data_IF_039152246981
#
_entry.id   IF_039152246981
#
_cell.length_a   1.000
_cell.length_b   1.000
_cell.length_c   1.000
_cell.angle_alpha   90.00
_cell.angle_beta   90.00
_cell.angle_gamma   90.00
#
_symmetry.space_group_name_H-M   'P 1'
#
loop_
_entity.id
_entity.type
_entity.pdbx_description
1 polymer ?
#
# COMPACT_ATOMS: atom_id res chain seq x y z
N UNK A 1 -2.09 1.29 5.80
CA UNK A 1 -0.92 2.09 6.93
C UNK A 1 -1.03 3.53 7.01
N UNK A 2 -1.18 4.40 6.20
CA UNK A 2 -1.47 5.81 6.85
C UNK A 2 -2.81 5.30 7.84
N UNK A 3 -3.85 4.75 7.58
CA UNK A 3 -5.09 5.73 8.13
C UNK A 3 -4.81 4.62 9.70
N UNK A 4 -4.07 3.34 9.98
CA UNK A 4 -3.63 2.92 10.89
C UNK A 4 -2.42 3.60 11.66
N UNK A 5 -1.23 4.11 11.67
CA UNK A 5 -0.78 5.07 11.80
C UNK A 5 -1.51 6.83 12.19
N UNK A 6 -2.07 6.57 11.50
CA UNK A 6 -3.02 7.91 11.76
C UNK A 6 -4.20 8.01 13.00
N UNK A 7 -4.42 6.90 13.01
CA UNK A 7 -4.97 6.54 14.19
C UNK A 7 -3.97 6.31 15.64
N UNK A 8 -3.29 5.84 15.21
CA UNK A 8 -2.32 5.95 16.60
C UNK A 8 -1.78 7.02 16.93
N UNK A 9 -1.80 7.98 16.06
CA UNK A 9 -0.77 9.44 16.33
C UNK A 9 -0.25 10.18 15.31
N UNK A 10 -1.36 11.02 14.46
CA UNK A 10 -1.46 11.87 13.51
C UNK A 10 0.37 12.48 12.93
N UNK A 11 1.43 12.54 13.82
CA UNK A 11 2.58 13.01 14.16
C UNK A 11 3.38 12.28 13.48
N UNK A 12 3.11 10.83 13.18
CA UNK A 12 3.48 9.65 12.37
C UNK A 12 3.40 9.87 11.00
N UNK A 13 2.51 11.06 10.44
CA UNK A 13 2.59 10.93 9.16
C UNK A 13 1.95 12.40 8.63
N UNK A 14 1.51 13.37 9.81
CA UNK A 14 1.39 14.96 9.46
C UNK A 14 2.57 15.65 10.57
N UNK A 15 3.18 15.63 9.91
CA UNK A 15 4.43 17.15 10.56
C UNK A 15 3.76 17.98 10.73
N UNK A 16 3.33 18.64 11.82
CA UNK A 16 2.95 20.25 12.25
C UNK A 16 3.93 20.84 11.94
N UNK A 17 4.76 20.41 11.84
CA UNK A 17 6.19 21.00 11.29
C UNK A 17 6.89 21.31 9.74
N UNK A 18 5.99 20.61 9.02
CA UNK A 18 6.66 20.57 7.96
C UNK A 18 5.87 22.10 6.66
N UNK A 19 6.56 23.13 7.03
CA UNK A 19 5.75 24.39 7.46
C UNK A 19 4.61 24.21 6.06
N UNK A 20 3.48 24.94 6.52
CA UNK A 20 2.21 25.85 5.99
C UNK A 20 1.59 25.83 4.22
N UNK A 21 2.69 24.56 3.75
CA UNK A 21 2.84 24.67 2.19
C UNK A 21 1.66 23.04 1.21
N UNK A 22 1.70 22.48 2.58
CA UNK A 22 1.60 20.79 2.01
C UNK A 22 0.07 20.92 3.04
N UNK A 23 -1.70 20.91 2.37
CA UNK A 23 -2.36 21.32 2.38
C UNK A 23 -2.95 19.52 3.12
N UNK A 24 -2.94 19.50 4.87
CA UNK A 24 -3.65 18.17 5.06
C UNK A 24 -4.67 17.54 4.37
N UNK A 25 -5.85 17.88 3.57
CA UNK A 25 -6.73 17.45 3.04
C UNK A 25 -5.88 16.81 1.87
N UNK A 26 -4.98 17.41 1.08
CA UNK A 26 -4.65 16.36 -0.41
C UNK A 26 -3.83 15.36 0.56
N UNK A 27 -3.40 15.61 1.66
CA UNK A 27 -2.46 14.05 2.16
C UNK A 27 -3.39 12.95 2.88
N UNK A 28 -4.51 13.11 2.88
CA UNK A 28 -5.59 12.51 3.11
C UNK A 28 -6.84 12.22 2.20
N UNK A 29 -7.03 12.85 1.00
CA UNK A 29 -7.60 13.02 -0.50
C UNK A 29 -6.42 11.72 -1.06
N UNK A 30 -5.64 11.58 -1.05
CA UNK A 30 -3.93 10.80 -1.54
C UNK A 30 -4.25 9.36 -0.93
N UNK A 31 -4.71 8.99 0.22
CA UNK A 31 -4.93 7.88 0.95
C UNK A 31 -6.44 7.74 1.24
N UNK A 32 -7.12 8.58 0.65
CA UNK A 32 -8.53 8.14 0.66
C UNK A 32 -9.06 7.43 -0.50
N UNK A 33 -8.86 8.16 -1.66
CA UNK A 33 -9.58 8.37 -2.98
C UNK A 33 -8.69 7.79 -3.76
N UNK A 34 -8.31 6.53 -3.44
CA UNK A 34 -7.45 5.42 -4.06
C UNK A 34 -8.51 4.29 -4.42
N UNK A 35 -9.14 4.21 -2.75
CA UNK A 35 -10.09 2.91 -3.13
C UNK A 35 -11.28 3.26 -3.73
N UNK A 36 -12.09 3.84 -3.83
CA UNK A 36 -13.08 4.53 -4.67
C UNK A 36 -12.96 4.73 -6.16
N UNK A 37 -11.79 5.30 -6.50
CA UNK A 37 -10.99 5.41 -7.71
C UNK A 37 -11.39 4.20 -8.51
N UNK A 38 -10.32 3.19 -7.70
CA UNK A 38 -10.19 2.06 -8.00
C UNK A 38 -11.30 1.08 -8.13
N UNK A 39 -12.44 1.14 -7.59
CA UNK A 39 -13.55 0.24 -7.72
C UNK A 39 -14.64 0.89 -8.42
N UNK A 40 -14.44 2.62 -8.78
CA UNK A 40 -15.13 2.62 -9.95
C UNK A 40 -15.34 2.30 -11.64
N UNK A 41 -13.36 2.64 -11.27
CA UNK A 41 -12.36 1.91 -12.37
C UNK A 41 -12.98 0.31 -12.75
N UNK A 42 -13.03 -0.40 -12.14
CA UNK A 42 -13.02 -2.01 -11.79
C UNK A 42 -14.54 -2.35 -12.35
N UNK A 43 -15.70 -1.10 -11.85
CA UNK A 43 -16.96 -1.25 -12.49
C UNK A 43 -17.30 -0.76 -13.66
N UNK A 44 -16.26 0.19 -14.30
CA UNK A 44 -16.69 0.60 -15.49
C UNK A 44 -15.70 0.05 -16.53
N UNK A 45 -14.39 -0.64 -16.37
CA UNK A 45 -13.88 -1.08 -17.18
C UNK A 45 -13.28 -2.86 -17.04
N UNK A 46 -13.30 -3.23 -18.01
CA UNK A 46 -12.59 -4.68 -18.22
C UNK A 46 -11.49 -4.59 -18.72
N UNK A 47 -10.34 -5.15 -17.41
CA UNK A 47 -8.88 -5.33 -17.56
C UNK A 47 -8.75 -6.41 -17.60
N UNK A 48 -7.78 -6.85 -19.40
CA UNK A 48 -7.73 -8.18 -19.95
C UNK A 48 -6.94 -8.46 -18.80
N UNK A 49 -6.61 -9.35 -17.76
CA UNK A 49 -5.88 -10.29 -16.64
C UNK A 49 -4.65 -11.20 -17.43
N UNK A 50 -3.75 -10.94 -16.76
CA UNK A 50 -2.69 -11.95 -17.34
C UNK A 50 -2.37 -13.29 -16.47
N UNK A 51 -1.73 -13.67 -16.53
CA UNK A 51 -1.14 -14.95 -15.86
C UNK A 51 -1.11 -15.01 -14.58
N UNK A 52 -1.69 -15.04 -13.29
CA UNK A 52 -0.99 -14.82 -11.89
C UNK A 52 0.12 -14.95 -11.49
N UNK A 53 0.82 -15.77 -12.27
CA UNK A 53 2.38 -16.15 -11.52
C UNK A 53 3.24 -14.36 -11.84
N UNK A 54 2.81 -14.11 -13.08
CA UNK A 54 3.43 -12.49 -13.54
C UNK A 54 3.01 -11.30 -12.75
N UNK A 55 1.43 -11.52 -12.18
CA UNK A 55 0.70 -10.31 -11.50
C UNK A 55 1.15 -10.66 -10.23
N UNK A 56 1.25 -11.77 -9.54
CA UNK A 56 2.16 -12.24 -8.36
C UNK A 56 3.86 -11.39 -8.44
N UNK A 57 4.41 -11.87 -9.09
CA UNK A 57 6.21 -11.65 -9.22
C UNK A 57 5.69 -10.32 -9.58
N UNK A 58 5.55 -9.19 -9.85
CA UNK A 58 5.64 -8.34 -10.30
C UNK A 58 4.98 -7.65 -9.08
N UNK A 59 3.57 -7.73 -7.92
CA UNK A 59 3.39 -7.36 -6.89
C UNK A 59 4.64 -8.00 -5.72
N UNK A 60 5.33 -8.77 -5.93
CA UNK A 60 6.49 -9.71 -4.78
C UNK A 60 7.84 -8.45 -5.20
N UNK A 61 8.10 -8.23 -6.37
CA UNK A 61 9.53 -8.05 -6.43
C UNK A 61 8.69 -6.07 -6.29
N UNK A 62 7.82 -5.03 -6.53
CA UNK A 62 7.19 -3.93 -5.79
C UNK A 62 7.17 -3.52 -4.22
N UNK A 63 7.19 -5.09 -3.89
CA UNK A 63 6.47 -4.46 -2.35
C UNK A 63 8.43 -4.90 -1.86
N UNK A 64 8.87 -5.60 -2.16
CA UNK A 64 10.35 -6.20 -1.76
C UNK A 64 11.46 -5.43 -2.53
N UNK A 65 11.29 -4.31 -3.20
CA UNK A 65 11.62 -2.98 -3.67
C UNK A 65 11.70 -2.57 -2.69
N UNK A 66 10.39 -1.91 -2.53
CA UNK A 66 9.93 -1.00 -1.44
C UNK A 66 10.50 -1.33 0.21
N UNK A 67 10.70 -2.35 0.53
CA UNK A 67 10.76 -2.36 1.52
C UNK A 67 12.76 -2.74 1.88
N UNK A 68 13.48 -3.08 1.02
CA UNK A 68 14.38 -2.96 0.43
C UNK A 68 14.94 -1.32 0.87
N UNK A 69 14.16 -0.74 0.17
CA UNK A 69 14.38 1.10 -0.07
C UNK A 69 14.33 1.22 1.40
N UNK A 70 13.20 1.02 1.97
CA UNK A 70 12.91 1.63 3.32
C UNK A 70 14.25 1.33 4.03
N UNK A 71 14.50 -0.05 4.45
CA UNK A 71 15.90 -0.24 4.91
C UNK A 71 17.02 0.18 4.78
N UNK A 72 17.52 0.49 3.53
CA UNK A 72 18.51 1.58 2.49
C UNK A 72 18.17 2.80 3.36
N UNK A 73 17.29 3.50 3.31
CA UNK A 73 17.16 4.75 4.13
C UNK A 73 17.66 4.67 5.43
N UNK A 74 16.63 3.41 6.08
CA UNK A 74 16.73 3.53 7.91
C UNK A 74 18.38 3.34 8.19
N UNK A 75 18.98 2.38 6.99
CA UNK A 75 20.66 2.06 7.92
C UNK A 75 21.76 2.24 7.17
N UNK A 76 21.69 3.39 5.86
CA UNK A 76 22.77 3.90 5.46
C UNK A 76 22.66 5.39 5.57
N UNK A 77 21.41 6.14 5.32
CA UNK A 77 21.13 7.63 5.58
C UNK A 77 20.62 8.00 6.46
N UNK A 78 20.61 6.63 7.82
CA UNK A 78 19.84 7.32 9.43
C UNK A 78 18.55 8.01 9.13
N UNK A 79 18.10 7.89 8.01
CA UNK A 79 16.57 8.30 7.47
C UNK A 79 15.34 7.44 7.63
N UNK A 80 14.02 7.30 8.80
CA UNK A 80 13.04 6.10 8.85
C UNK A 80 12.20 7.00 7.97
N UNK A 81 11.56 6.30 7.11
CA UNK A 81 10.67 6.83 6.25
C UNK A 81 9.29 6.96 7.66
N UNK A 82 8.94 6.17 8.31
CA UNK A 82 8.14 6.13 9.19
C UNK A 82 8.75 6.61 10.66
N UNK A 83 8.15 7.64 11.70
CA UNK A 83 8.63 8.17 13.03
C UNK A 83 8.29 6.80 13.66
N UNK A 84 7.60 5.76 13.60
CA UNK A 84 7.35 5.07 14.53
C UNK A 84 8.64 3.83 14.36
N UNK A 85 9.39 3.59 12.79
CA UNK A 85 10.00 3.03 13.05
C UNK A 85 11.52 2.87 13.69
N UNK A 86 12.01 4.42 13.81
CA UNK A 86 12.64 5.03 14.44
C UNK A 86 12.60 3.94 16.18
N UNK A 87 11.65 4.54 16.69
CA UNK A 87 11.14 4.56 18.33
C UNK A 87 11.41 2.44 18.33
N UNK A 88 11.43 1.73 17.84
CA UNK A 88 11.22 -0.07 17.71
C UNK A 88 11.76 -0.44 17.53
N UNK A 89 11.81 -1.96 18.25
CA UNK A 89 13.08 -2.63 17.94
C UNK A 89 13.25 -3.36 16.42
N UNK A 90 14.10 -3.80 16.10
CA UNK A 90 14.80 -4.63 14.52
C UNK A 90 13.83 -5.34 14.45
N UNK A 91 13.56 -6.43 15.17
CA UNK A 91 12.71 -7.42 15.38
C UNK A 91 11.22 -6.90 14.64
N UNK A 92 10.84 -5.76 15.80
CA UNK A 92 8.93 -5.20 15.45
C UNK A 92 9.43 -4.33 13.90
N UNK A 93 10.16 -3.71 13.28
CA UNK A 93 10.33 -3.24 12.17
C UNK A 93 10.15 -4.63 11.19
N UNK A 94 10.43 -5.60 11.22
CA UNK A 94 10.91 -7.00 10.26
C UNK A 94 9.10 -7.22 10.33
N UNK A 95 8.33 -7.33 11.45
CA UNK A 95 6.91 -7.89 11.57
C UNK A 95 6.51 -7.30 10.70
N UNK A 96 6.27 -5.74 11.42
CA UNK A 96 5.66 -4.46 10.81
C UNK A 96 5.26 -4.29 9.08
N UNK A 97 6.74 -4.57 8.83
CA UNK A 97 6.77 -4.42 7.22
C UNK A 97 6.27 -5.52 6.15
N UNK A 98 6.55 -6.63 6.99
CA UNK A 98 6.21 -8.63 6.39
C UNK A 98 4.74 -8.12 6.61
N UNK A 99 4.33 -7.68 8.08
CA UNK A 99 2.22 -7.92 7.89
C UNK A 99 1.48 -6.81 6.78
N UNK A 100 2.53 -5.51 6.31
CA UNK A 100 2.51 -4.90 5.24
C UNK A 100 2.21 -5.61 4.04
N UNK A 101 3.43 -6.45 3.80
CA UNK A 101 3.31 -7.37 2.50
C UNK A 101 2.41 -8.41 2.30
N UNK A 102 2.04 -9.26 3.76
CA UNK A 102 0.72 -9.96 3.53
C UNK A 102 -0.36 -8.96 3.38
N UNK A 103 -0.55 -7.73 3.99
CA UNK A 103 -2.25 -7.09 3.86
C UNK A 103 -1.99 -6.70 2.29
N UNK A 104 -0.91 -6.41 1.59
CA UNK A 104 -0.91 -5.95 -0.11
C UNK A 104 -1.44 -7.26 -0.63
N UNK A 105 -1.17 -8.34 -0.38
CA UNK A 105 -1.17 -9.64 -1.42
C UNK A 105 -2.72 -9.63 -0.80
N UNK A 106 -3.39 -9.61 0.20
CA UNK A 106 -4.75 -9.98 0.99
C UNK A 106 -5.78 -8.63 0.00
N UNK A 107 -4.96 -7.62 -0.09
CA UNK A 107 -5.78 -6.59 -0.82
C UNK A 107 -6.04 -7.21 -2.25
N UNK A 108 -5.05 -7.51 -2.95
CA UNK A 108 -4.99 -8.15 -4.61
C UNK A 108 -5.59 -9.15 -4.70
N UNK A 109 -5.34 -10.76 -3.91
CA UNK A 109 -7.01 -11.28 -3.58
C UNK A 109 -8.49 -10.82 -3.38
N UNK A 110 -8.23 -9.74 -3.30
CA UNK A 110 -9.69 -9.39 -2.80
C UNK A 110 -10.16 -8.82 -4.02
N UNK A 111 -9.18 -7.55 -4.95
CA UNK A 111 -9.30 -7.68 -6.63
C UNK A 111 -9.78 -8.32 -7.35
N UNK A 112 -8.52 -9.87 -7.12
CA UNK A 112 -9.01 -11.12 -8.17
C UNK A 112 -10.84 -11.58 -8.03
N UNK A 113 -10.75 -11.81 -6.69
CA UNK A 113 -12.61 -12.05 -6.51
C UNK A 113 -13.40 -11.27 -6.89
N UNK A 114 -13.09 -9.47 -6.83
CA UNK A 114 -13.73 -8.69 -7.25
C UNK A 114 -13.84 -8.71 -8.93
N UNK A 115 -12.88 -8.52 -9.08
CA UNK A 115 -13.19 -8.55 -10.49
C UNK A 115 -13.51 -9.97 -11.47
N UNK A 116 -13.72 -11.32 -10.62
CA UNK A 116 -14.31 -12.36 -11.00
C UNK A 116 -15.76 -12.57 -10.90
N UNK A 117 -16.65 -11.60 -9.84
CA UNK A 117 -17.75 -11.51 -9.83
C UNK A 117 -18.26 -9.90 -10.29
N UNK A 118 -17.51 -9.29 -10.75
CA UNK A 118 -18.40 -7.75 -11.97
C UNK A 118 -17.97 -8.62 -13.43
N UNK A 119 -16.81 -9.56 -13.70
CA UNK A 119 -16.80 -10.07 -15.05
C UNK A 119 -16.49 -11.03 -15.01
N UNK A 120 -18.01 -12.01 -14.52
CA UNK A 120 -17.56 -13.62 -15.06
C UNK A 120 -17.46 -14.09 -16.25
N UNK A 121 -16.34 -14.86 -16.45
CA UNK A 121 -16.50 -15.35 -18.09
C UNK A 121 -17.44 -16.10 -18.24
N UNK A 122 -18.15 -16.01 -19.18
CA UNK A 122 -19.42 -16.51 -20.06
C UNK A 122 -17.82 -17.75 -20.78
N UNK A 123 -18.27 -18.96 -20.09
CA UNK A 123 -17.59 -19.82 -20.69
C UNK A 123 -18.23 -19.48 -22.57
N UNK A 124 -16.79 -19.99 -23.17
CA UNK A 124 -16.75 -19.51 -24.48
C UNK A 124 -17.60 -21.17 -24.93
N UNK A 125 -18.74 -21.44 -25.22
CA UNK A 125 -18.83 -22.74 -25.81
C UNK A 125 -18.26 -23.21 -27.17
#
# INVERSE_FOLDING_TARGET
>A
MYWTLYLIDKEYVVNDASGDGYPWWLTHAGHSMVVPILLLEALTTYHRRSRLVIEMSILIALVGSYVLWIYYLGLVQHIWVYGILCKISTVNRVVILCGFGVYAIVLYLIGLLLHKILWPQRRQE
#
